data_IF_177337223788
#
_entry.id   IF_177337223788
#
_cell.length_a   1.000
_cell.length_b   1.000
_cell.length_c   1.000
_cell.angle_alpha   90.00
_cell.angle_beta   90.00
_cell.angle_gamma   90.00
#
_symmetry.space_group_name_H-M   'P 1'
#
loop_
_entity.id
_entity.type
_entity.pdbx_description
1 polymer ?
#
# COMPACT_ATOMS: atom_id res chain seq x y z
N UNK A 1 29.26 5.64 -61.87
CA UNK A 1 28.22 4.81 -61.65
C UNK A 1 28.42 4.31 -60.10
N UNK A 2 27.43 4.36 -59.40
CA UNK A 2 26.60 4.28 -58.30
C UNK A 2 27.45 3.29 -57.55
N UNK A 3 28.50 3.58 -56.22
CA UNK A 3 27.80 3.77 -54.75
C UNK A 3 27.33 2.83 -54.48
N UNK A 4 28.19 1.70 -53.73
CA UNK A 4 27.48 0.94 -52.36
C UNK A 4 28.58 1.45 -51.23
N UNK A 5 28.83 2.40 -50.43
CA UNK A 5 29.64 2.65 -48.61
C UNK A 5 28.70 1.55 -48.06
N UNK A 6 28.93 0.39 -47.85
CA UNK A 6 27.80 -0.62 -46.50
C UNK A 6 28.41 0.03 -45.27
N UNK A 7 27.60 0.99 -44.66
CA UNK A 7 27.68 1.88 -43.53
C UNK A 7 27.07 0.62 -42.45
N UNK A 8 27.30 0.01 -42.17
CA UNK A 8 26.66 -0.91 -41.00
C UNK A 8 26.68 0.17 -39.84
N UNK A 9 25.15 0.55 -40.00
CA UNK A 9 24.42 1.21 -39.33
C UNK A 9 24.13 0.22 -38.05
N UNK A 10 25.45 -0.29 -36.61
CA UNK A 10 24.50 -0.60 -35.82
C UNK A 10 23.06 0.36 -34.64
N UNK A 11 22.72 -0.10 -35.51
CA UNK A 11 20.93 0.43 -34.34
C UNK A 11 21.76 -0.03 -32.75
N UNK A 12 22.43 1.35 -32.24
CA UNK A 12 21.83 1.11 -30.71
C UNK A 12 20.37 0.92 -30.72
N UNK A 13 19.75 -0.66 -30.00
CA UNK A 13 18.61 -1.13 -29.92
C UNK A 13 18.54 -0.48 -28.14
N UNK A 14 18.28 0.24 -28.07
CA UNK A 14 18.03 0.82 -26.33
C UNK A 14 17.21 -0.35 -25.74
N UNK A 15 17.54 -1.47 -25.03
CA UNK A 15 16.75 -1.79 -24.41
C UNK A 15 16.09 -1.97 -23.25
N UNK A 16 14.75 -0.93 -23.42
CA UNK A 16 14.35 -0.25 -22.45
C UNK A 16 13.95 -1.86 -20.97
N UNK A 17 14.69 -1.98 -20.38
CA UNK A 17 14.82 -2.73 -19.01
C UNK A 17 13.87 -2.17 -18.53
N UNK A 18 12.33 -2.87 -18.69
CA UNK A 18 11.42 -2.79 -17.98
C UNK A 18 11.33 -3.99 -16.67
N UNK A 19 12.16 -3.31 -15.46
CA UNK A 19 12.09 -4.05 -14.23
C UNK A 19 10.76 -4.47 -13.98
N UNK A 20 10.57 -5.87 -13.70
CA UNK A 20 9.00 -6.86 -13.27
C UNK A 20 9.34 -6.11 -11.63
N UNK A 21 8.03 -5.90 -11.13
CA UNK A 21 7.94 -5.79 -9.74
C UNK A 21 8.76 -6.63 -8.71
N UNK A 22 9.07 -6.57 -7.69
CA UNK A 22 9.12 -7.31 -6.59
C UNK A 22 8.11 -8.50 -6.48
N UNK A 23 7.86 -10.09 -6.52
CA UNK A 23 7.06 -10.41 -5.44
C UNK A 23 6.29 -10.34 -4.24
N UNK A 24 5.41 -10.54 -4.37
CA UNK A 24 4.87 -10.14 -3.02
C UNK A 24 5.82 -11.03 -1.50
N UNK A 25 6.09 -12.21 -1.66
CA UNK A 25 6.73 -12.44 -0.78
C UNK A 25 8.33 -12.10 -0.55
N UNK A 26 9.03 -11.39 -0.98
CA UNK A 26 9.98 -10.66 -1.47
C UNK A 26 9.48 -9.16 -0.35
N UNK A 27 8.83 -8.21 -1.13
CA UNK A 27 7.77 -7.20 -0.47
C UNK A 27 7.72 -7.26 0.91
N UNK A 28 7.08 -8.38 1.14
CA UNK A 28 6.77 -8.98 2.45
C UNK A 28 7.86 -9.24 3.72
N UNK A 29 9.03 -9.71 2.97
CA UNK A 29 10.00 -10.35 4.07
C UNK A 29 10.82 -9.02 4.26
N UNK A 30 10.83 -8.14 3.36
CA UNK A 30 12.00 -6.73 3.86
C UNK A 30 11.00 -5.81 4.62
N UNK A 31 9.73 -5.62 4.65
CA UNK A 31 9.02 -5.36 5.29
C UNK A 31 8.60 -5.50 6.76
N UNK A 32 8.86 -7.29 6.76
CA UNK A 32 8.90 -7.90 8.27
C UNK A 32 10.09 -8.14 8.94
N UNK A 33 10.89 -7.77 8.09
CA UNK A 33 12.67 -8.38 8.58
C UNK A 33 12.44 -6.47 9.34
N UNK A 34 12.26 -5.60 8.48
CA UNK A 34 12.58 -4.50 9.08
C UNK A 34 11.75 -3.76 9.61
N UNK A 35 10.67 -4.57 10.15
CA UNK A 35 9.54 -4.23 11.10
C UNK A 35 10.69 -5.07 12.40
N UNK A 36 10.61 -6.47 12.53
CA UNK A 36 11.29 -6.72 13.56
C UNK A 36 12.67 -6.05 14.12
N UNK A 37 13.90 -5.50 13.22
CA UNK A 37 14.92 -4.47 13.46
C UNK A 37 14.15 -2.98 13.97
N UNK A 38 13.15 -2.53 13.52
CA UNK A 38 13.07 -1.15 14.14
C UNK A 38 11.84 -1.31 15.12
N UNK A 39 11.44 -2.55 15.87
CA UNK A 39 10.54 -3.09 16.72
C UNK A 39 8.91 -1.86 15.93
N UNK A 40 8.69 -2.32 14.92
CA UNK A 40 7.50 -1.51 14.30
C UNK A 40 6.56 -2.26 13.97
N UNK A 41 5.20 -2.04 13.67
CA UNK A 41 4.81 -3.16 12.99
C UNK A 41 4.67 -2.97 11.06
N UNK A 42 3.95 -3.69 10.26
CA UNK A 42 3.98 -3.32 8.95
C UNK A 42 2.51 -2.58 8.62
N UNK A 43 2.29 -1.85 8.07
CA UNK A 43 0.97 -1.46 7.35
C UNK A 43 0.99 -1.28 5.61
N UNK A 44 0.57 -2.28 5.38
CA UNK A 44 0.23 -3.22 4.61
C UNK A 44 -0.69 -2.43 3.50
N UNK A 45 -0.24 -1.91 2.24
CA UNK A 45 -1.77 -1.63 2.07
C UNK A 45 -1.85 -2.23 -0.09
N UNK A 46 -2.89 -2.51 -0.08
CA UNK A 46 -3.56 -3.06 -1.24
C UNK A 46 -3.93 -1.83 -2.29
N UNK A 47 -2.80 -1.98 -3.73
CA UNK A 47 -3.45 -0.48 -4.04
C UNK A 47 -2.99 -0.75 -5.77
N UNK A 48 -3.99 0.13 -6.88
CA UNK A 48 -3.79 -0.14 -8.14
C UNK A 48 -3.35 1.13 -8.69
N UNK A 49 -2.75 1.42 -9.95
CA UNK A 49 -2.25 2.80 -10.75
C UNK A 49 -3.41 3.57 -11.24
N UNK A 50 -4.33 3.20 -11.46
CA UNK A 50 -5.66 3.63 -11.84
C UNK A 50 -6.24 3.77 -10.19
N UNK A 51 -6.11 3.30 -9.24
CA UNK A 51 -6.92 3.66 -8.00
C UNK A 51 -6.83 5.28 -7.13
N UNK A 52 -7.65 6.17 -7.84
CA UNK A 52 -7.49 7.50 -7.31
C UNK A 52 -7.34 7.41 -5.27
N UNK A 53 -8.46 6.86 -4.96
CA UNK A 53 -8.44 6.60 -3.43
C UNK A 53 -7.41 6.24 -2.85
N UNK A 54 -6.33 5.22 -3.24
CA UNK A 54 -5.03 4.92 -3.01
C UNK A 54 -4.05 5.94 -3.01
N UNK A 55 -4.17 6.89 -3.61
CA UNK A 55 -3.44 8.02 -3.69
C UNK A 55 -3.94 8.93 -2.76
N UNK A 56 -4.97 9.03 -2.13
CA UNK A 56 -5.72 9.96 -1.30
C UNK A 56 -5.24 9.24 0.06
N UNK A 57 -4.99 8.03 0.24
CA UNK A 57 -4.33 7.69 1.32
C UNK A 57 -3.19 7.78 1.64
N UNK A 58 -2.38 7.44 0.41
CA UNK A 58 -1.19 7.77 0.82
C UNK A 58 -0.52 8.96 1.14
N UNK A 59 -1.09 10.05 0.43
CA UNK A 59 -1.09 11.36 0.65
C UNK A 59 -1.64 11.69 1.95
N UNK A 60 -2.76 11.41 2.83
CA UNK A 60 -3.24 11.48 3.77
C UNK A 60 -2.28 11.43 5.04
N UNK A 61 -1.50 9.70 4.66
CA UNK A 61 -0.31 9.31 5.93
C UNK A 61 1.42 9.95 5.52
N UNK A 62 1.01 10.91 4.52
CA UNK A 62 1.85 11.36 4.38
C UNK A 62 1.74 13.05 4.67
N UNK A 63 1.05 13.53 5.57
CA UNK A 63 0.75 14.58 5.89
C UNK A 63 1.47 15.23 6.85
N UNK A 64 2.28 16.17 7.20
CA UNK A 64 3.31 16.69 8.02
C UNK A 64 2.48 16.63 9.52
N UNK A 65 1.84 16.81 9.56
CA UNK A 65 1.01 17.08 10.76
C UNK A 65 0.89 15.56 12.01
N UNK A 66 0.48 14.42 11.30
CA UNK A 66 0.65 12.59 11.17
C UNK A 66 1.30 11.87 10.62
N UNK A 67 2.42 12.55 9.69
CA UNK A 67 3.13 11.53 9.32
C UNK A 67 4.66 10.87 10.10
N UNK A 68 4.71 11.33 11.18
CA UNK A 68 5.62 11.29 12.21
C UNK A 68 4.53 10.44 13.30
N UNK A 69 3.86 10.28 13.32
CA UNK A 69 2.75 8.70 13.97
C UNK A 69 2.73 7.60 13.08
N UNK A 70 2.73 7.54 11.72
CA UNK A 70 2.27 6.81 11.01
C UNK A 70 4.40 6.04 11.17
N UNK A 71 5.10 6.85 10.56
CA UNK A 71 6.69 6.69 10.69
C UNK A 71 7.28 5.98 12.01
N UNK A 72 6.81 6.20 13.02
CA UNK A 72 7.49 5.59 14.11
C UNK A 72 7.00 4.60 15.16
N UNK A 73 5.38 4.27 14.17
CA UNK A 73 4.38 2.78 14.51
C UNK A 73 4.89 1.97 13.50
N UNK A 74 4.84 2.10 12.21
CA UNK A 74 4.48 1.19 11.10
C UNK A 74 5.99 1.42 9.93
N UNK A 75 5.84 0.26 9.48
CA UNK A 75 6.80 -0.10 8.10
C UNK A 75 5.69 -0.43 7.61
N UNK A 76 5.46 1.11 6.36
CA UNK A 76 4.09 1.41 5.07
C UNK A 76 4.96 0.37 4.10
N UNK A 77 4.15 -0.40 3.18
CA UNK A 77 4.28 -0.63 2.12
C UNK A 77 3.13 -1.42 1.44
N UNK A 78 3.44 -1.80 0.03
CA UNK A 78 2.65 -1.62 -0.74
C UNK A 78 2.50 -2.87 -1.60
N UNK A 79 1.25 -3.93 -1.86
CA UNK A 79 1.48 -4.73 -2.94
C UNK A 79 0.23 -4.24 -4.01
N UNK A 80 0.51 -3.69 -5.35
CA UNK A 80 0.37 -3.97 -6.82
C UNK A 80 -1.18 -4.94 -7.26
N UNK A 81 -2.34 -4.54 -6.94
CA UNK A 81 -3.11 -6.12 -7.33
C UNK A 81 -3.96 -5.12 -8.12
N UNK A 82 -4.84 -5.54 -8.73
CA UNK A 82 -6.04 -5.09 -9.39
C UNK A 82 -5.75 -4.16 -10.64
N UNK A 83 -4.65 -4.25 -11.17
CA UNK A 83 -4.66 -3.74 -12.45
C UNK A 83 -5.61 -3.87 -13.33
N UNK A 84 -5.59 -3.08 -14.17
CA UNK A 84 -6.39 -2.93 -15.55
C UNK A 84 -5.77 -4.32 -16.43
N UNK A 85 -6.53 -4.90 -17.07
CA UNK A 85 -6.40 -5.91 -18.08
C UNK A 85 -4.81 -5.76 -19.04
N UNK A 86 -5.05 -4.82 -19.38
CA UNK A 86 -3.57 -4.37 -20.36
C UNK A 86 -2.62 -3.81 -19.48
N UNK A 87 -2.43 -3.67 -18.07
CA UNK A 87 -1.58 -3.82 -17.27
C UNK A 87 -1.26 -4.61 -15.65
N UNK A 88 -2.07 -5.87 -15.79
CA UNK A 88 -1.73 -7.15 -15.40
C UNK A 88 -0.26 -7.64 -14.96
N UNK A 89 0.70 -7.39 -15.80
CA UNK A 89 2.00 -7.46 -15.68
C UNK A 89 3.00 -6.45 -14.60
N UNK A 90 2.12 -5.33 -14.30
CA UNK A 90 2.64 -4.71 -13.14
C UNK A 90 2.42 -4.78 -12.04
N UNK A 91 1.76 -5.79 -11.04
CA UNK A 91 1.25 -6.70 -10.13
C UNK A 91 2.12 -7.21 -9.44
N UNK A 92 2.28 -6.90 -8.59
CA UNK A 92 3.17 -7.83 -7.57
C UNK A 92 3.01 -9.18 -8.09
N UNK A 93 3.60 -10.24 -8.27
CA UNK A 93 3.56 -11.88 -8.64
C UNK A 93 3.22 -12.14 -6.88
N UNK A 94 2.07 -13.21 -7.16
CA UNK A 94 1.83 -13.32 -5.22
C UNK A 94 0.40 -12.26 -4.65
N UNK A 95 0.42 -10.98 -5.80
CA UNK A 95 -0.28 -10.00 -4.66
C UNK A 95 -1.44 -10.44 -4.07
N UNK A 96 -2.46 -11.34 -4.75
CA UNK A 96 -3.66 -11.40 -4.55
C UNK A 96 -3.81 -13.05 -3.98
N UNK A 97 -2.89 -13.57 -3.76
CA UNK A 97 -2.82 -14.15 -2.39
C UNK A 97 -2.78 -13.91 -1.01
N UNK A 98 -1.48 -12.81 -0.96
CA UNK A 98 -1.97 -12.32 -0.14
C UNK A 98 -2.53 -11.59 0.21
N UNK A 99 -3.33 -10.93 -0.66
CA UNK A 99 -4.78 -9.77 -0.08
C UNK A 99 -5.92 -11.19 0.27
N UNK A 100 -5.89 -12.06 -0.40
CA UNK A 100 -7.06 -13.19 0.35
C UNK A 100 -6.72 -14.06 1.49
N UNK A 101 -5.22 -13.90 1.91
CA UNK A 101 -4.63 -14.41 3.46
C UNK A 101 -4.85 -13.27 3.80
N UNK A 102 -5.21 -12.17 4.19
CA UNK A 102 -5.55 -11.21 4.84
C UNK A 102 -7.42 -10.61 5.03
N UNK A 103 -7.76 -11.51 4.21
CA UNK A 103 -9.60 -11.44 4.22
C UNK A 103 -10.01 -10.79 3.27
N UNK A 104 -8.61 -9.94 1.96
CA UNK A 104 -9.60 -8.74 1.37
C UNK A 104 -10.04 -9.54 -0.08
N UNK A 105 -10.53 -8.92 -0.80
CA UNK A 105 -11.09 -9.76 -2.00
C UNK A 105 -11.46 -8.64 -3.15
N UNK A 106 -11.05 -9.27 -4.78
CA UNK A 106 -11.31 -7.97 -5.71
C UNK A 106 -12.72 -7.56 -5.96
N UNK A 107 -13.58 -7.62 -5.06
CA UNK A 107 -15.07 -7.15 -5.05
C UNK A 107 -14.93 -6.16 -4.15
N UNK A 108 -14.31 -5.91 -3.35
CA UNK A 108 -14.42 -5.19 -1.67
C UNK A 108 -13.55 -3.73 -2.37
N UNK A 109 -12.90 -3.50 -3.75
CA UNK A 109 -12.21 -2.73 -4.04
C UNK A 109 -10.80 -1.92 -2.93
N UNK A 110 -10.74 -1.25 -3.63
CA UNK A 110 -8.96 -0.56 -2.69
C UNK A 110 -8.97 0.74 -2.47
N UNK A 111 -7.85 1.30 -2.05
CA UNK A 111 -7.25 0.44 -1.24
C UNK A 111 -7.69 -0.71 -0.11
N UNK A 112 -7.13 -1.39 -0.02
CA UNK A 112 -7.59 -2.35 1.44
C UNK A 112 -6.43 -2.78 2.25
N UNK A 113 -6.18 -2.32 3.51
CA UNK A 113 -4.70 -2.43 4.43
C UNK A 113 -5.29 -3.04 5.49
N UNK A 114 -4.06 -3.84 5.94
CA UNK A 114 -3.95 -4.42 6.94
C UNK A 114 -2.78 -3.72 8.28
N UNK A 115 -3.06 -3.75 9.43
CA UNK A 115 -1.91 -3.90 10.26
C UNK A 115 -1.59 -5.44 10.48
N UNK A 116 -0.25 -5.75 9.99
CA UNK A 116 0.55 -6.97 10.44
C UNK A 116 1.48 -6.91 11.82
N UNK A 117 2.08 -7.26 12.75
CA UNK A 117 2.84 -7.42 14.16
C UNK A 117 4.25 -7.56 12.90
N UNK A 118 5.20 -7.93 14.04
CA UNK A 118 6.18 -7.95 13.75
C UNK A 118 6.56 -9.42 13.00
N UNK A 119 5.32 -10.57 13.65
CA UNK A 119 5.97 -11.57 13.44
C UNK A 119 5.11 -11.87 12.47
N UNK A 120 4.39 -11.39 11.15
CA UNK A 120 3.34 -11.63 10.36
C UNK A 120 1.96 -12.04 10.48
N UNK A 121 1.79 -11.74 11.98
CA UNK A 121 0.45 -11.86 12.35
C UNK A 121 -0.36 -10.74 11.72
N UNK A 122 -1.59 -11.00 11.12
CA UNK A 122 -2.60 -9.78 11.03
C UNK A 122 -3.00 -9.43 12.26
N UNK A 123 -3.27 -8.27 12.96
CA UNK A 123 -3.93 -7.67 14.06
C UNK A 123 -5.38 -6.99 13.73
N UNK A 124 -5.79 -5.94 12.76
CA UNK A 124 -6.55 -5.69 12.07
C UNK A 124 -6.21 -5.29 10.09
N UNK A 125 -7.95 -5.50 9.83
CA UNK A 125 -7.60 -4.60 8.39
C UNK A 125 -8.95 -3.83 8.37
N UNK A 126 -9.05 -3.21 6.96
CA UNK A 126 -9.97 -2.47 6.59
C UNK A 126 -11.20 -3.13 6.67
N UNK A 127 -11.70 -3.89 6.95
CA UNK A 127 -13.22 -3.73 7.21
C UNK A 127 -13.62 -3.53 8.36
N UNK A 128 -15.22 -2.69 8.30
CA UNK A 128 -15.90 -2.45 9.66
C UNK A 128 -16.35 -3.84 9.94
N UNK A 129 -17.36 -3.50 10.94
CA UNK A 129 -17.98 -4.17 11.84
C UNK A 129 -18.92 -5.11 11.20
N UNK A 130 -19.43 -4.78 9.86
CA UNK A 130 -20.17 -5.27 8.44
C UNK A 130 -19.11 -6.17 7.40
N UNK A 131 -18.19 -5.98 7.62
CA UNK A 131 -16.99 -6.70 6.39
C UNK A 131 -17.01 -6.28 5.79
N UNK A 132 -17.48 -4.70 5.45
CA UNK A 132 -17.64 -3.83 4.31
C UNK A 132 -15.64 -2.69 3.89
N UNK A 133 -15.20 -2.60 3.27
CA UNK A 133 -13.94 -2.34 3.21
C UNK A 133 -13.96 -0.48 2.81
N UNK A 134 -13.46 0.09 4.59
CA UNK A 134 -13.57 1.41 4.80
C UNK A 134 -12.60 2.07 3.81
N UNK A 135 -11.65 1.34 3.07
CA UNK A 135 -11.10 2.22 1.84
C UNK A 135 -10.07 2.90 2.90
N UNK A 136 -9.89 4.20 1.96
CA UNK A 136 -9.25 5.73 2.22
C UNK A 136 -10.23 5.89 3.59
N UNK A 137 -10.53 6.12 4.57
CA UNK A 137 -11.68 6.64 5.62
C UNK A 137 -12.10 8.00 5.22
N UNK A 138 -12.55 8.39 4.97
CA UNK A 138 -13.24 9.61 4.76
C UNK A 138 -14.84 10.08 5.24
N UNK A 139 -15.68 9.16 5.42
CA UNK A 139 -16.96 9.18 6.27
C UNK A 139 -16.42 9.37 7.70
N UNK A 140 -17.09 9.80 8.64
CA UNK A 140 -17.19 10.36 10.17
C UNK A 140 -16.86 8.27 10.65
N UNK A 141 -18.12 7.54 10.31
CA UNK A 141 -18.25 6.14 10.79
C UNK A 141 -16.77 5.50 10.76
N UNK A 142 -16.60 5.87 9.09
CA UNK A 142 -14.88 4.71 8.69
C UNK A 142 -13.55 5.83 8.94
N UNK A 143 -13.89 6.88 9.47
CA UNK A 143 -12.48 7.30 10.73
C UNK A 143 -12.65 7.15 12.09
N UNK A 144 -13.52 7.00 11.99
CA UNK A 144 -13.93 6.43 13.35
C UNK A 144 -13.44 5.01 13.77
N UNK A 145 -14.01 4.40 13.18
CA UNK A 145 -13.27 2.81 12.84
C UNK A 145 -11.99 2.86 12.40
N UNK A 146 -11.10 3.51 11.90
CA UNK A 146 -10.01 3.82 11.28
C UNK A 146 -9.09 4.03 12.93
N UNK A 147 -9.52 4.84 13.82
CA UNK A 147 -8.84 5.43 14.64
C UNK A 147 -9.34 4.62 15.90
N UNK A 148 -10.25 3.85 15.88
CA UNK A 148 -10.31 2.56 16.91
C UNK A 148 -9.51 1.50 17.00
N UNK A 149 -9.35 1.25 15.34
CA UNK A 149 -7.97 0.19 14.79
C UNK A 149 -6.66 0.40 15.47
N UNK A 150 -6.35 1.42 14.99
CA UNK A 150 -5.30 2.30 15.33
C UNK A 150 -4.62 2.67 16.82
N UNK A 151 -5.93 3.18 17.52
CA UNK A 151 -5.56 2.84 19.10
C UNK A 151 -5.30 1.40 19.41
N UNK A 152 -6.28 0.64 19.02
CA UNK A 152 -6.30 -0.77 19.57
C UNK A 152 -4.68 -1.29 19.56
N UNK A 153 -4.35 -1.26 17.85
CA UNK A 153 -2.75 -1.38 17.23
C UNK A 153 -1.55 -1.19 17.75
N UNK A 154 -1.47 0.21 18.38
CA UNK A 154 -0.24 1.01 18.34
C UNK A 154 -0.26 1.50 19.78
N UNK A 155 0.38 2.31 20.16
CA UNK A 155 0.54 3.04 20.94
C UNK A 155 0.30 4.66 21.24
N UNK A 156 -0.22 5.33 20.08
CA UNK A 156 -0.41 6.48 19.78
C UNK A 156 -1.34 6.56 20.83
N UNK A 157 -0.98 8.33 21.25
CA UNK A 157 -1.78 8.72 22.68
C UNK A 157 -3.09 9.33 22.08
N UNK A 158 -4.05 9.86 22.65
CA UNK A 158 -5.21 10.49 22.50
C UNK A 158 -5.16 11.96 21.72
N UNK A 159 -4.35 12.68 22.18
CA UNK A 159 -3.80 14.00 20.95
C UNK A 159 -3.21 13.27 19.90
N UNK A 160 -2.44 12.46 19.65
CA UNK A 160 -2.13 11.78 18.60
C UNK A 160 -3.14 11.68 17.98
N UNK A 161 -3.75 10.62 18.33
CA UNK A 161 -5.24 9.73 17.28
C UNK A 161 -6.34 11.07 16.74
N UNK A 162 -6.44 11.92 17.64
CA UNK A 162 -7.49 13.36 17.53
C UNK A 162 -7.02 13.76 16.07
N UNK A 163 -5.12 13.74 16.10
CA UNK A 163 -4.91 14.86 14.88
C UNK A 163 -5.34 13.76 13.51
N UNK A 164 -4.65 12.45 13.73
CA UNK A 164 -4.94 11.78 12.71
C UNK A 164 -6.50 11.64 12.11
N UNK A 165 -7.42 11.37 13.23
CA UNK A 165 -9.17 11.94 12.74
C UNK A 165 -9.10 13.23 12.27
N UNK A 166 -8.51 14.51 12.79
CA UNK A 166 -8.80 15.95 11.59
C UNK A 166 -8.49 15.90 10.61
N UNK A 167 -7.22 14.96 10.30
CA UNK A 167 -6.19 14.63 8.70
C UNK A 167 -7.21 14.05 8.16
N UNK A 168 -8.00 13.00 8.42
CA UNK A 168 -8.49 11.97 7.41
C UNK A 168 -10.04 12.52 6.92
N UNK A 169 -10.35 13.19 8.79
CA UNK A 169 -11.44 13.96 8.24
C UNK A 169 -11.87 15.52 7.27
N UNK A 170 -10.82 15.41 7.02
CA UNK A 170 -10.61 17.26 6.23
C UNK A 170 -10.69 16.92 4.45
N UNK A 171 -11.80 17.56 4.22
CA UNK A 171 -12.12 17.69 2.67
C UNK A 171 -10.83 18.12 2.04
N UNK A 172 -10.56 17.50 1.28
CA UNK A 172 -9.56 17.91 0.48
C UNK A 172 -10.07 18.88 -1.16
#
# INVERSE_FOLDING_TARGET
MKKILLTFLIGLFSISFVCAQESADVVMSKALTQAKKEKKKVLLIFHASWCGWCKKMDKNLQKPEIEPYFTKNFITTHLTVMESPNRKNLENAGGDQVLKKYGGSEDQGIPFWVIINANGEMEENSFDEKKENIGCPSAPEEVESFIKKLAKTTKLKKDELEKIKIAFAAKN
#
